data_IF_238304164234
#
_entry.id   IF_238304164234
#
_cell.length_a   1.000
_cell.length_b   1.000
_cell.length_c   1.000
_cell.angle_alpha   90.00
_cell.angle_beta   90.00
_cell.angle_gamma   90.00
#
_symmetry.space_group_name_H-M   'P 1'
#
loop_
_entity.id
_entity.type
_entity.pdbx_description
1 polymer ?
#
# COMPACT_ATOMS: atom_id res chain seq x y z
N UNK A 1 -20.58 -1.83 14.56
CA UNK A 1 -20.18 -0.93 14.03
C UNK A 1 -19.17 -0.91 13.05
N UNK A 2 -19.84 0.01 11.83
CA UNK A 2 -18.80 0.02 10.63
C UNK A 2 -18.18 0.62 10.04
N UNK A 3 -16.95 0.37 10.14
CA UNK A 3 -15.79 1.34 10.00
C UNK A 3 -15.85 2.08 8.50
N UNK A 4 -15.35 3.25 8.56
CA UNK A 4 -14.43 4.01 7.25
C UNK A 4 -13.84 3.41 6.25
N UNK A 5 -13.78 3.34 5.04
CA UNK A 5 -12.88 3.10 4.27
C UNK A 5 -10.68 3.21 5.24
N UNK A 6 -10.96 4.53 5.22
CA UNK A 6 -9.91 4.66 5.97
C UNK A 6 -9.50 4.18 7.30
N UNK A 7 -10.38 4.19 8.17
CA UNK A 7 -10.45 3.23 9.34
C UNK A 7 -10.05 1.41 9.01
N UNK A 8 -10.52 1.45 8.06
CA UNK A 8 -10.31 -0.55 7.33
C UNK A 8 -9.06 -0.64 7.30
N UNK A 9 -9.01 0.37 6.66
CA UNK A 9 -7.51 0.42 5.78
C UNK A 9 -6.01 0.17 7.02
N UNK A 10 -6.19 1.43 8.14
CA UNK A 10 -5.75 1.48 8.80
C UNK A 10 -5.57 0.10 9.72
N UNK A 11 -6.47 -0.31 10.09
CA UNK A 11 -7.08 -1.61 11.06
C UNK A 11 -6.00 -2.68 10.52
N UNK A 12 -6.34 -2.34 8.69
CA UNK A 12 -5.33 -3.75 8.28
C UNK A 12 -4.01 -3.60 8.54
N UNK A 13 -3.37 -2.38 7.99
CA UNK A 13 -2.38 -2.08 8.50
C UNK A 13 -1.61 -2.32 9.78
N UNK A 14 -2.20 -2.14 10.93
CA UNK A 14 -1.71 -1.88 11.94
C UNK A 14 -1.61 -3.40 12.19
N UNK A 15 -2.61 -4.62 12.01
CA UNK A 15 -2.33 -6.26 12.22
C UNK A 15 -1.59 -6.58 11.40
N UNK A 16 -1.41 -5.98 10.16
CA UNK A 16 0.34 -6.53 9.46
C UNK A 16 1.30 -6.27 10.36
N UNK A 17 1.81 -5.34 10.82
CA UNK A 17 2.57 -5.06 11.70
C UNK A 17 2.69 -5.58 12.99
N UNK A 18 1.26 -5.95 14.10
CA UNK A 18 1.35 -6.86 15.14
C UNK A 18 1.61 -7.90 14.88
N UNK A 19 1.62 -8.55 13.70
CA UNK A 19 1.82 -9.73 12.99
C UNK A 19 3.49 -10.18 12.81
N UNK A 20 4.19 -8.94 12.67
CA UNK A 20 5.39 -8.72 12.62
C UNK A 20 5.88 -9.82 11.27
N UNK A 21 4.85 -9.55 10.39
CA UNK A 21 5.29 -9.84 8.77
C UNK A 21 6.68 -9.22 8.22
N UNK A 22 7.39 -10.23 7.37
CA UNK A 22 8.33 -9.91 6.78
C UNK A 22 8.25 -9.54 4.99
N UNK A 23 6.87 -10.11 4.71
CA UNK A 23 6.40 -9.60 3.28
C UNK A 23 5.36 -9.71 3.55
N UNK A 24 4.81 -7.96 3.28
CA UNK A 24 3.15 -7.68 3.69
C UNK A 24 2.90 -7.06 1.84
N UNK A 25 1.61 -7.37 1.89
CA UNK A 25 0.74 -7.35 0.62
C UNK A 25 -0.43 -6.57 1.43
N UNK A 26 -0.63 -5.44 -0.10
CA UNK A 26 -1.95 -4.76 0.26
C UNK A 26 -2.66 -4.86 -1.06
N UNK A 27 -3.61 -4.64 -1.30
CA UNK A 27 -4.76 -4.88 -2.16
C UNK A 27 -5.58 -3.34 -2.06
N UNK A 28 -5.06 -2.32 -3.14
CA UNK A 28 -5.80 -1.01 -3.45
C UNK A 28 -5.50 -0.21 -1.57
N UNK A 29 -4.50 -0.33 -0.98
CA UNK A 29 -4.73 0.55 0.02
C UNK A 29 -5.60 1.52 0.29
N UNK A 30 -5.44 2.56 -0.65
CA UNK A 30 -5.75 4.08 -0.73
C UNK A 30 -6.94 4.05 -1.29
N UNK A 31 -7.81 3.06 -1.36
CA UNK A 31 -9.32 3.21 -2.16
C UNK A 31 -10.11 3.87 -1.40
N UNK A 32 -10.66 4.78 -1.71
CA UNK A 32 -11.83 5.55 -1.01
C UNK A 32 -11.00 6.75 -0.39
N UNK A 33 -10.09 6.57 0.02
CA UNK A 33 -9.57 7.48 0.84
C UNK A 33 -9.09 9.29 0.05
N UNK A 34 -9.47 10.22 0.91
CA UNK A 34 -8.65 11.40 0.32
C UNK A 34 -7.79 11.77 0.32
N UNK A 35 -7.06 13.03 0.20
CA UNK A 35 -5.45 12.58 -0.37
C UNK A 35 -4.73 12.87 0.72
N UNK A 36 -5.69 13.45 2.17
CA UNK A 36 -4.85 12.86 3.19
C UNK A 36 -4.57 12.09 4.06
N UNK A 37 -5.56 11.73 3.95
CA UNK A 37 -5.48 10.09 4.30
C UNK A 37 -5.01 8.83 3.39
N UNK A 38 -4.63 9.44 2.21
CA UNK A 38 -4.01 8.79 1.54
C UNK A 38 -2.18 8.90 1.18
N UNK A 39 -1.77 10.11 1.90
CA UNK A 39 -0.82 10.24 2.39
C UNK A 39 -0.39 9.55 3.19
N UNK A 40 -0.82 9.66 4.16
CA UNK A 40 -0.67 8.98 5.84
C UNK A 40 -0.15 7.36 5.23
N UNK A 41 -1.30 6.82 4.68
CA UNK A 41 -0.99 5.65 3.86
C UNK A 41 0.53 5.54 3.62
N UNK A 42 0.32 6.02 2.49
CA UNK A 42 2.15 6.01 2.00
C UNK A 42 3.07 6.13 2.70
N UNK A 43 3.53 7.51 3.78
CA UNK A 43 3.85 7.73 4.53
C UNK A 43 4.53 6.16 5.70
N UNK A 44 3.11 6.14 5.75
CA UNK A 44 3.23 3.99 6.87
C UNK A 44 4.14 3.27 6.32
N UNK A 45 3.84 2.92 4.38
CA UNK A 45 3.80 2.20 4.24
C UNK A 45 5.54 2.18 3.18
N UNK A 46 5.79 3.36 3.43
CA UNK A 46 7.50 3.98 3.06
C UNK A 46 8.06 3.38 4.52
N UNK A 47 7.68 4.07 5.97
CA UNK A 47 8.27 3.64 6.92
C UNK A 47 7.97 2.18 7.33
N UNK A 48 7.60 1.16 6.89
CA UNK A 48 8.12 -0.01 6.97
C UNK A 48 8.72 -0.61 6.07
N UNK A 49 8.83 0.06 4.61
CA UNK A 49 10.08 -0.80 3.76
C UNK A 49 11.15 -0.26 4.13
N UNK A 50 11.60 1.38 5.36
CA UNK A 50 13.07 1.04 6.08
C UNK A 50 13.28 0.45 6.98
N UNK A 51 12.27 0.08 7.56
CA UNK A 51 12.60 -0.88 8.97
C UNK A 51 13.28 -1.96 8.05
N UNK A 52 12.73 -2.34 6.83
CA UNK A 52 12.92 -3.38 6.44
C UNK A 52 12.50 -4.88 6.06
N UNK A 53 11.58 -4.41 5.63
CA UNK A 53 10.13 -4.77 5.38
C UNK A 53 10.35 -5.09 3.67
N UNK A 54 9.39 -6.05 3.29
CA UNK A 54 9.06 -6.12 1.37
C UNK A 54 7.52 -5.62 1.15
N UNK A 55 7.04 -4.86 0.74
CA UNK A 55 5.94 -4.63 0.59
C UNK A 55 5.44 -4.67 -1.12
N UNK A 56 4.13 -5.03 -1.15
CA UNK A 56 3.42 -5.52 -2.59
C UNK A 56 2.62 -4.77 -2.07
N UNK A 57 2.11 -3.63 -3.52
CA UNK A 57 0.77 -2.64 -3.55
C UNK A 57 0.48 -2.84 -4.75
N UNK A 58 -0.82 -3.26 -4.58
CA UNK A 58 -1.91 -3.37 -6.00
C UNK A 58 -2.68 -1.94 -5.98
N UNK A 59 -2.50 -1.16 -6.27
CA UNK A 59 -3.15 -0.01 -6.84
C UNK A 59 -3.38 0.58 -7.91
N UNK A 60 -4.13 1.47 -8.47
CA UNK A 60 -4.17 2.51 -9.41
C UNK A 60 -3.91 3.80 -9.53
N UNK A 61 -4.03 3.97 -8.26
CA UNK A 61 -3.49 5.18 -7.54
C UNK A 61 -1.98 5.77 -8.40
N UNK A 62 -2.11 6.95 -9.04
CA UNK A 62 -0.96 7.13 -9.52
C UNK A 62 0.24 8.06 -8.47
N UNK A 63 -0.91 8.77 -7.82
CA UNK A 63 -0.08 9.86 -6.09
C UNK A 63 0.45 8.72 -5.68
N UNK A 64 0.06 7.90 -5.31
CA UNK A 64 0.28 6.53 -4.33
C UNK A 64 1.68 5.85 -4.51
N UNK A 65 1.45 5.54 -5.75
CA UNK A 65 2.70 5.12 -6.19
C UNK A 65 3.73 6.55 -6.84
N UNK A 66 3.89 7.30 -6.90
CA UNK A 66 5.18 8.58 -6.92
C UNK A 66 5.29 8.61 -5.65
N UNK A 67 4.25 8.06 -4.27
CA UNK A 67 4.88 8.99 -3.21
C UNK A 67 5.66 7.63 -2.32
N UNK A 68 5.38 6.18 -2.89
CA UNK A 68 6.11 5.78 -2.11
C UNK A 68 6.58 4.14 -2.45
N UNK A 69 6.09 4.13 -4.01
CA UNK A 69 7.04 2.59 -4.84
C UNK A 69 8.03 3.14 -5.42
N UNK A 70 9.31 2.86 -5.37
CA UNK A 70 9.96 2.33 -6.11
C UNK A 70 9.99 1.70 -7.27
N UNK A 71 9.17 0.50 -7.47
CA UNK A 71 9.46 -0.03 -8.50
C UNK A 71 8.00 -0.88 -8.87
N UNK A 72 7.52 -0.81 -10.73
CA UNK A 72 6.53 -0.97 -10.67
C UNK A 72 6.25 -2.01 -11.58
N UNK A 73 5.31 -2.39 -11.58
CA UNK A 73 5.43 -3.67 -12.51
C UNK A 73 3.96 -3.77 -12.67
N UNK A 74 3.89 -3.84 -14.28
CA UNK A 74 2.26 -3.59 -14.93
C UNK A 74 1.82 -4.73 -15.42
N UNK A 75 0.70 -5.17 -14.52
CA UNK A 75 0.02 -6.44 -15.00
C UNK A 75 -0.90 -6.44 -16.26
N UNK A 76 -0.60 -6.96 -17.68
CA UNK A 76 -1.42 -6.78 -18.74
C UNK A 76 -1.72 -8.56 -19.36
N UNK A 77 -3.08 -8.52 -19.77
CA UNK A 77 -3.48 -9.94 -20.40
C UNK A 77 -2.44 -10.96 -19.30
N UNK A 78 -2.63 -11.03 -18.22
CA UNK A 78 -1.76 -12.18 -17.49
C UNK A 78 -0.01 -11.97 -17.88
N UNK A 79 0.26 -11.34 -18.12
CA UNK A 79 1.97 -10.67 -17.88
C UNK A 79 2.11 -9.87 -17.23
N UNK A 80 3.00 -9.71 -16.12
CA UNK A 80 3.71 -9.06 -15.55
C UNK A 80 5.11 -8.62 -16.53
N UNK A 81 5.45 -6.88 -16.58
CA UNK A 81 6.33 -6.04 -16.43
C UNK A 81 6.50 -4.98 -15.67
N UNK A 82 7.94 -5.30 -15.84
CA UNK A 82 8.79 -4.07 -14.63
C UNK A 82 8.42 -2.89 -15.51
N UNK A 83 8.35 -1.25 -15.07
CA UNK A 83 7.91 -0.45 -15.83
C UNK A 83 9.13 0.69 -15.40
N UNK A 84 9.88 0.83 -15.48
CA UNK A 84 11.21 1.70 -15.51
C UNK A 84 10.99 3.42 -14.88
#
# INVERSE_FOLDING_TARGET
MALSGGQKQRVAIASAIAAQAQILLFDEPTSGLDYRHMREVAELLKRLADEGKTIFVSTHDPELIALCCDKIIRITEGRAQEVG
#
